data_IF_840307779898
#
_entry.id   IF_840307779898
#
_cell.length_a   1.000
_cell.length_b   1.000
_cell.length_c   1.000
_cell.angle_alpha   90.00
_cell.angle_beta   90.00
_cell.angle_gamma   90.00
#
_symmetry.space_group_name_H-M   'P 1'
#
loop_
_entity.id
_entity.type
_entity.pdbx_description
1 polymer ?
#
# COMPACT_ATOMS: atom_id res chain seq x y z
N UNK A 1 10.14 6.80 4.99
CA UNK A 1 8.86 6.37 4.39
C UNK A 1 7.80 5.36 4.97
N UNK A 2 7.22 5.34 5.98
CA UNK A 2 6.76 4.31 6.48
C UNK A 2 5.00 3.62 5.43
N UNK A 3 5.55 2.47 4.93
CA UNK A 3 5.28 1.87 4.00
C UNK A 3 3.12 0.92 4.82
N UNK A 4 3.52 0.75 6.18
CA UNK A 4 2.75 0.46 6.55
C UNK A 4 1.50 1.67 6.86
N UNK A 5 1.84 2.93 7.23
CA UNK A 5 1.13 4.00 7.34
C UNK A 5 0.18 4.44 5.62
N UNK A 6 1.36 4.43 4.33
CA UNK A 6 0.83 4.22 3.23
C UNK A 6 0.51 3.38 2.68
N UNK A 7 0.42 2.37 3.09
CA UNK A 7 -0.52 0.93 2.55
C UNK A 7 -1.93 1.41 2.94
N UNK A 8 -2.15 1.47 3.83
CA UNK A 8 -3.65 1.54 5.05
C UNK A 8 -3.96 3.74 4.15
N UNK A 9 -3.07 3.94 4.19
CA UNK A 9 -3.65 5.39 3.39
C UNK A 9 -4.26 5.43 2.11
N UNK A 10 -3.81 4.84 1.39
CA UNK A 10 -4.14 4.36 0.06
C UNK A 10 -5.66 3.26 -0.28
N UNK A 11 -5.28 2.64 0.85
CA UNK A 11 -7.03 1.75 0.66
C UNK A 11 -8.04 2.46 1.37
N UNK A 12 -8.00 3.16 2.31
CA UNK A 12 -8.83 4.26 2.85
C UNK A 12 -9.27 5.56 1.86
N UNK A 13 -8.17 5.98 1.34
CA UNK A 13 -8.30 6.95 0.28
C UNK A 13 -9.28 6.57 -0.91
N UNK A 14 -9.16 5.46 -1.35
CA UNK A 14 -9.33 4.53 -2.74
C UNK A 14 -11.10 4.16 -1.85
N UNK A 15 -11.28 4.07 -0.76
CA UNK A 15 -12.56 3.27 0.05
C UNK A 15 -12.63 2.27 -0.73
N UNK A 16 -11.79 1.19 -0.51
CA UNK A 16 -11.08 -0.56 -0.79
C UNK A 16 -11.12 -1.12 0.19
N UNK A 17 -11.45 -2.79 0.07
CA UNK A 17 -11.47 -3.64 1.00
C UNK A 17 -9.48 -3.89 0.58
N UNK A 18 -9.06 -4.56 1.83
CA UNK A 18 -7.40 -5.17 1.33
C UNK A 18 -7.40 -6.26 0.52
N UNK A 19 -8.71 -6.56 0.24
CA UNK A 19 -8.78 -7.40 -1.19
C UNK A 19 -8.42 -7.27 -2.19
N UNK A 20 -9.33 -5.96 -2.59
CA UNK A 20 -9.42 -5.06 -3.57
C UNK A 20 -7.83 -4.58 -3.90
N UNK A 21 -7.51 -4.00 -2.90
CA UNK A 21 -5.88 -3.08 -2.68
C UNK A 21 -4.84 -4.22 -3.28
N UNK A 22 -5.56 -5.65 -2.43
CA UNK A 22 -4.38 -6.68 -3.37
C UNK A 22 -4.25 -7.31 -4.41
N UNK A 23 -5.82 -7.22 -5.06
CA UNK A 23 -6.19 -7.54 -6.42
C UNK A 23 -5.22 -6.04 -7.18
N UNK A 24 -5.42 -5.03 -6.50
CA UNK A 24 -4.71 -3.32 -7.44
C UNK A 24 -3.21 -3.96 -7.78
N UNK A 25 -2.61 -4.07 -6.39
CA UNK A 25 -0.89 -4.34 -6.49
C UNK A 25 -0.42 -5.90 -7.21
N UNK A 26 -1.68 -7.08 -7.20
CA UNK A 26 -1.23 -7.98 -7.79
C UNK A 26 -0.49 -8.75 -6.76
N UNK A 27 -1.28 -8.63 -5.59
CA UNK A 27 -0.51 -9.40 -4.53
C UNK A 27 -1.68 -10.33 -3.52
N UNK A 28 -1.48 -10.91 -2.27
CA UNK A 28 -1.87 -12.04 -1.85
C UNK A 28 -2.57 -10.93 -0.71
N UNK A 29 -3.74 -11.40 -0.16
CA UNK A 29 -4.73 -10.53 0.58
C UNK A 29 -3.81 -10.40 1.86
N UNK A 30 -2.87 -11.80 2.59
CA UNK A 30 -2.40 -11.75 3.69
C UNK A 30 -0.65 -10.78 3.44
N UNK A 31 -0.67 -10.34 2.22
CA UNK A 31 0.91 -9.10 2.22
C UNK A 31 0.00 -8.34 2.65
N UNK A 32 -1.17 -8.08 2.22
CA UNK A 32 -1.42 -6.39 2.51
C UNK A 32 -1.98 -6.61 4.36
N UNK A 33 -2.51 -7.72 4.81
CA UNK A 33 -2.81 -7.58 5.89
C UNK A 33 -1.31 -7.40 7.03
N UNK A 34 -0.07 -8.06 6.08
CA UNK A 34 1.38 -7.65 6.99
C UNK A 34 1.67 -6.86 6.89
N UNK A 35 1.29 -6.03 5.95
CA UNK A 35 2.46 -4.49 5.69
C UNK A 35 1.41 -3.58 6.40
N UNK A 36 -0.30 -3.67 6.42
CA UNK A 36 -1.00 -2.37 7.21
C UNK A 36 -0.54 -3.00 8.86
N UNK A 37 -0.26 -4.71 9.40
CA UNK A 37 0.14 -4.54 10.67
C UNK A 37 1.55 -4.48 11.22
N UNK A 38 2.18 -4.19 10.23
CA UNK A 38 3.77 -3.69 10.14
C UNK A 38 4.30 -4.91 10.39
N UNK A 39 4.14 -6.39 10.35
CA UNK A 39 4.98 -7.54 10.04
C UNK A 39 5.97 -7.92 9.56
N UNK A 40 5.38 -7.21 8.15
CA UNK A 40 6.74 -7.12 7.12
C UNK A 40 6.85 -6.13 6.65
N UNK A 41 7.70 -5.93 5.23
CA UNK A 41 7.45 -4.53 4.37
C UNK A 41 7.31 -5.24 3.33
N UNK A 42 6.81 -4.18 2.06
CA UNK A 42 6.74 -4.59 0.55
C UNK A 42 8.06 -4.60 -0.04
N UNK A 43 7.76 -6.00 -1.13
CA UNK A 43 9.15 -5.91 -1.71
C UNK A 43 9.49 -4.51 -2.54
N UNK A 44 10.65 -4.04 -3.30
CA UNK A 44 10.90 -2.84 -4.37
C UNK A 44 10.03 -2.81 -5.31
N UNK A 45 10.11 -4.60 -5.78
CA UNK A 45 8.68 -4.53 -7.00
C UNK A 45 7.55 -4.13 -6.72
N UNK A 46 6.97 -4.28 -5.37
CA UNK A 46 5.50 -3.63 -5.24
C UNK A 46 5.66 -2.26 -4.53
N UNK A 47 6.66 -1.84 -3.67
CA UNK A 47 7.58 -0.36 -3.29
C UNK A 47 7.11 0.35 -4.71
N UNK A 48 7.78 0.37 -5.59
CA UNK A 48 7.19 1.25 -6.96
C UNK A 48 6.21 1.05 -7.24
N UNK A 49 5.15 -0.14 -7.13
CA UNK A 49 3.81 0.08 -7.58
C UNK A 49 2.33 0.82 -6.49
N UNK A 50 3.20 0.61 -5.22
CA UNK A 50 2.58 1.58 -4.39
C UNK A 50 2.71 3.11 -4.42
N UNK A 51 3.84 3.43 -5.01
CA UNK A 51 4.61 4.60 -5.29
C UNK A 51 3.56 5.63 -6.46
N UNK A 52 3.59 4.50 -7.66
CA UNK A 52 2.86 4.95 -8.61
C UNK A 52 1.26 5.48 -8.29
N UNK A 53 0.84 3.72 -7.64
CA UNK A 53 -0.63 4.29 -7.14
C UNK A 53 -0.78 5.16 -6.26
N UNK A 54 -0.07 6.05 -5.15
CA UNK A 54 0.16 7.13 -4.42
C UNK A 54 0.00 8.17 -5.36
N UNK A 55 0.94 8.50 -6.47
CA UNK A 55 0.83 9.81 -7.53
C UNK A 55 -0.28 9.75 -8.16
N UNK A 56 -0.98 9.07 -8.60
CA UNK A 56 -2.21 8.72 -9.21
C UNK A 56 -3.29 9.11 -8.50
N UNK A 57 -3.31 9.30 -7.25
CA UNK A 57 -4.42 9.50 -6.42
C UNK A 57 -4.31 10.65 -5.22
N UNK A 58 -3.08 11.38 -5.63
CA UNK A 58 -2.42 12.53 -5.46
C UNK A 58 -2.12 12.44 -3.52
N UNK A 59 -1.80 11.24 -3.41
CA UNK A 59 -1.12 10.62 -1.82
C UNK A 59 0.00 11.09 -1.91
N UNK A 60 0.28 12.46 -0.86
CA UNK A 60 1.54 12.80 -0.67
C UNK A 60 2.63 11.56 0.47
N UNK A 61 3.46 11.52 -0.23
CA UNK A 61 4.42 11.04 0.04
C UNK A 61 5.38 11.71 0.86
N UNK A 62 5.13 11.44 2.58
CA UNK A 62 5.84 12.08 3.01
C UNK A 62 7.15 11.11 3.68
N UNK A 63 8.08 11.70 3.58
CA UNK A 63 9.52 11.50 3.73
C UNK A 63 10.05 11.63 5.21
N UNK A 64 9.32 10.85 5.88
CA UNK A 64 10.13 10.69 7.59
C UNK A 64 11.45 9.95 7.20
#
# INVERSE_FOLDING_TARGET
>A
MNYKKLVKEIREKLIITQEELAALLGVSFASINRWETGKHEPTTKIKRKIVELCKDNNIKLEDE
#
